data_IF_722281328666
#
_entry.id   IF_722281328666
#
_cell.length_a   1.000
_cell.length_b   1.000
_cell.length_c   1.000
_cell.angle_alpha   90.00
_cell.angle_beta   90.00
_cell.angle_gamma   90.00
#
_symmetry.space_group_name_H-M   'P 1'
#
loop_
_entity.id
_entity.type
_entity.pdbx_description
1 polymer ?
#
# COMPACT_ATOMS: atom_id res chain seq x y z
N UNK A 1 -12.78 -60.35 21.74
CA UNK A 1 -13.05 -59.80 20.88
C UNK A 1 -14.29 -59.04 20.92
N UNK A 2 -13.76 -57.70 20.89
CA UNK A 2 -14.29 -56.22 21.11
C UNK A 2 -14.04 -55.35 20.02
N UNK A 3 -14.43 -54.51 19.06
CA UNK A 3 -14.84 -53.89 17.92
C UNK A 3 -13.68 -52.46 18.39
N UNK A 4 -13.15 -51.76 17.68
CA UNK A 4 -12.61 -50.31 18.11
C UNK A 4 -13.48 -49.50 17.82
N UNK A 5 -13.80 -48.18 18.76
CA UNK A 5 -13.96 -47.22 17.74
C UNK A 5 -12.74 -46.39 16.90
N UNK A 6 -13.27 -46.42 16.03
CA UNK A 6 -12.17 -45.72 14.96
C UNK A 6 -12.69 -44.53 15.40
N UNK A 7 -11.37 -43.67 16.15
CA UNK A 7 -11.16 -41.95 16.07
C UNK A 7 -11.63 -42.07 14.61
N UNK A 8 -12.29 -40.88 13.89
CA UNK A 8 -11.99 -40.29 12.98
C UNK A 8 -11.01 -39.47 12.32
N UNK A 9 -10.39 -40.59 11.85
CA UNK A 9 -8.98 -39.75 11.17
C UNK A 9 -9.25 -39.66 9.77
N UNK A 10 -9.45 -38.50 9.90
CA UNK A 10 -9.85 -38.21 8.10
C UNK A 10 -8.74 -38.87 7.46
N UNK A 11 -8.60 -39.20 6.33
CA UNK A 11 -7.19 -39.81 5.89
C UNK A 11 -6.23 -39.49 5.38
N UNK A 12 -6.57 -38.17 4.93
CA UNK A 12 -5.81 -37.30 4.34
C UNK A 12 -5.18 -35.65 5.55
N UNK A 13 -3.93 -36.05 6.21
CA UNK A 13 -3.08 -35.08 6.81
C UNK A 13 -3.07 -33.58 6.88
N UNK A 14 -4.29 -33.19 6.15
CA UNK A 14 -4.38 -31.78 5.62
C UNK A 14 -4.99 -31.17 6.38
N UNK A 15 -4.19 -30.14 6.82
CA UNK A 15 -4.20 -29.00 8.49
C UNK A 15 -5.37 -28.13 7.45
N UNK A 16 -6.56 -28.01 8.54
CA UNK A 16 -7.76 -26.81 8.27
C UNK A 16 -7.27 -25.69 8.06
N UNK A 17 -5.67 -25.52 7.98
CA UNK A 17 -5.53 -23.96 7.45
C UNK A 17 -5.19 -23.85 5.98
N UNK A 18 -5.28 -24.90 5.03
CA UNK A 18 -5.41 -25.20 3.61
C UNK A 18 -6.13 -24.23 2.88
N UNK A 19 -7.16 -23.85 3.87
CA UNK A 19 -8.39 -22.90 2.57
C UNK A 19 -8.44 -21.77 2.15
N UNK A 20 -7.93 -21.65 0.95
CA UNK A 20 -7.87 -20.67 -0.32
C UNK A 20 -8.61 -19.23 0.41
N UNK A 21 -8.08 -18.47 0.37
CA UNK A 21 -8.64 -17.14 0.64
C UNK A 21 -10.55 -16.68 0.27
N UNK A 22 -11.48 -16.40 1.07
CA UNK A 22 -12.71 -16.04 0.78
C UNK A 22 -13.00 -15.57 -0.29
N UNK A 23 -13.30 -15.96 -1.33
CA UNK A 23 -13.26 -15.32 -2.80
C UNK A 23 -13.83 -13.69 -2.65
N UNK A 24 -14.31 -13.39 -1.56
CA UNK A 24 -14.90 -12.07 -1.38
C UNK A 24 -13.82 -11.12 -1.26
N UNK A 25 -12.87 -11.21 -0.33
CA UNK A 25 -11.62 -10.28 0.24
C UNK A 25 -11.00 -9.94 -1.10
N UNK A 26 -10.64 -10.77 -2.11
CA UNK A 26 -10.03 -10.39 -3.09
C UNK A 26 -10.99 -9.66 -4.30
N UNK A 27 -12.26 -9.93 -4.05
CA UNK A 27 -13.09 -9.10 -4.95
C UNK A 27 -12.64 -7.55 -4.58
N UNK A 28 -13.20 -7.77 -3.21
CA UNK A 28 -13.30 -6.32 -2.29
C UNK A 28 -11.64 -5.31 -2.53
N UNK A 29 -10.69 -5.91 -2.74
CA UNK A 29 -9.72 -5.33 -2.85
C UNK A 29 -9.79 -4.88 -4.05
N UNK A 30 -9.69 -5.67 -5.38
CA UNK A 30 -10.26 -5.28 -6.96
C UNK A 30 -10.99 -4.19 -7.12
N UNK A 31 -12.22 -4.13 -6.29
CA UNK A 31 -13.07 -3.19 -6.54
C UNK A 31 -12.55 -1.63 -5.82
N UNK A 32 -11.88 -1.83 -4.88
CA UNK A 32 -11.59 -1.03 -3.86
C UNK A 32 -10.00 0.18 -4.85
N UNK A 33 -9.08 -0.78 -5.52
CA UNK A 33 -8.25 -0.31 -6.14
C UNK A 33 -8.83 0.22 -7.58
N UNK A 34 -9.85 -0.54 -7.67
CA UNK A 34 -10.10 -0.25 -9.59
C UNK A 34 -11.29 1.50 -9.24
N UNK A 35 -11.56 1.06 -8.11
CA UNK A 35 -12.29 2.86 -8.07
C UNK A 35 -11.13 3.54 -7.61
N UNK A 36 -10.01 3.42 -6.92
CA UNK A 36 -9.05 4.12 -6.70
C UNK A 36 -8.49 4.94 -8.06
N UNK A 37 -8.31 4.19 -8.95
CA UNK A 37 -7.49 4.28 -9.82
C UNK A 37 -8.26 5.03 -10.88
N UNK A 38 -9.88 4.59 -10.93
CA UNK A 38 -10.82 5.52 -11.74
C UNK A 38 -10.75 6.93 -11.00
N UNK A 39 -11.06 7.31 -10.17
CA UNK A 39 -11.16 8.17 -9.49
C UNK A 39 -9.66 9.06 -9.79
N UNK A 40 -8.93 8.56 -9.66
CA UNK A 40 -7.62 9.26 -10.20
C UNK A 40 -7.77 9.46 -11.69
N UNK A 41 -7.73 8.53 -12.26
CA UNK A 41 -8.52 8.39 -13.83
C UNK A 41 -8.95 9.77 -14.34
N UNK A 42 -10.00 9.93 -13.43
CA UNK A 42 -10.94 11.05 -13.91
C UNK A 42 -10.73 12.27 -13.65
N UNK A 43 -10.16 12.81 -12.37
CA UNK A 43 -9.69 13.53 -11.53
C UNK A 43 -8.34 13.96 -12.59
N UNK A 44 -7.62 13.21 -12.65
CA UNK A 44 -6.73 13.52 -14.19
C UNK A 44 -6.74 14.25 -15.11
N UNK A 45 -7.73 13.33 -15.82
CA UNK A 45 -8.21 13.60 -16.98
C UNK A 45 -8.95 15.47 -16.97
N UNK A 46 -9.46 15.45 -15.90
CA UNK A 46 -10.40 17.19 -16.16
C UNK A 46 -9.54 17.61 -15.06
N UNK A 47 -8.36 17.86 -14.53
CA UNK A 47 -7.19 18.75 -14.53
C UNK A 47 -6.90 18.76 -15.87
N UNK A 48 -6.60 18.06 -17.27
CA UNK A 48 -5.98 18.56 -18.26
C UNK A 48 -6.75 18.57 -18.86
N UNK A 49 -8.38 18.72 -18.91
CA UNK A 49 -9.52 19.42 -19.96
C UNK A 49 -9.77 20.68 -19.36
N UNK A 50 -9.68 20.86 -18.10
CA UNK A 50 -9.94 21.69 -17.66
C UNK A 50 -9.33 23.03 -16.95
N UNK A 51 -8.00 22.78 -17.02
CA UNK A 51 -7.02 23.45 -16.25
C UNK A 51 -6.16 23.78 -17.61
N UNK A 52 -6.38 25.03 -18.79
CA UNK A 52 -5.44 25.21 -19.71
C UNK A 52 -4.56 26.36 -19.25
N UNK A 53 -3.90 26.96 -19.93
CA UNK A 53 -2.99 27.88 -19.51
C UNK A 53 -3.76 29.21 -19.24
N UNK A 54 -4.43 29.49 -20.13
CA UNK A 54 -5.70 30.99 -20.02
C UNK A 54 -6.05 30.63 -18.62
N UNK A 55 -6.94 29.80 -18.57
CA UNK A 55 -7.61 29.55 -16.99
C UNK A 55 -6.70 29.75 -15.69
N UNK A 56 -5.23 28.98 -15.92
CA UNK A 56 -4.26 30.05 -15.01
C UNK A 56 -3.95 31.23 -14.90
N UNK A 57 -3.84 31.44 -15.97
CA UNK A 57 -3.41 32.76 -16.72
C UNK A 57 -4.54 33.74 -15.84
N UNK A 58 -5.92 33.66 -16.31
CA UNK A 58 -6.74 34.34 -15.12
C UNK A 58 -6.86 34.30 -14.22
N UNK A 59 -6.49 33.29 -13.56
CA UNK A 59 -6.40 33.18 -11.66
C UNK A 59 -5.31 34.17 -11.07
N UNK A 60 -3.84 34.17 -11.92
CA UNK A 60 -3.30 34.48 -11.32
C UNK A 60 -3.25 36.18 -11.62
N UNK A 61 -3.75 36.93 -12.63
CA UNK A 61 -4.39 38.47 -13.15
C UNK A 61 -5.69 38.88 -12.28
N UNK A 62 -6.33 37.71 -11.42
CA UNK A 62 -7.43 38.36 -10.65
C UNK A 62 -6.81 38.39 -9.27
N UNK A 63 -6.11 37.22 -8.90
CA UNK A 63 -5.67 37.53 -7.37
C UNK A 63 -4.28 38.05 -7.28
N UNK A 64 -3.78 39.37 -7.43
CA UNK A 64 -2.92 40.52 -7.25
C UNK A 64 -1.94 39.68 -5.81
N UNK A 65 -1.63 38.64 -6.22
CA UNK A 65 -0.42 37.53 -4.94
C UNK A 65 0.82 37.47 -5.37
N UNK A 66 2.11 38.31 -5.33
CA UNK A 66 2.86 38.51 -5.57
C UNK A 66 3.75 36.67 -4.91
N UNK A 67 3.88 35.95 -6.18
CA UNK A 67 3.97 34.38 -5.71
C UNK A 67 5.90 34.54 -5.75
N UNK A 68 6.06 34.27 -4.57
CA UNK A 68 7.27 34.60 -3.87
C UNK A 68 8.02 33.12 -3.37
N UNK A 69 9.18 32.41 -4.26
CA UNK A 69 9.59 31.27 -4.13
C UNK A 69 11.12 31.57 -3.17
N UNK A 70 11.16 31.07 -2.29
CA UNK A 70 12.51 31.50 -1.45
C UNK A 70 12.05 32.61 -1.25
N UNK A 71 13.17 33.66 -1.72
CA UNK A 71 13.20 35.29 -1.67
C UNK A 71 13.01 36.02 -2.31
N UNK A 72 12.85 35.01 -4.06
CA UNK A 72 12.67 35.77 -5.42
C UNK A 72 11.05 35.95 -5.51
N UNK A 73 10.84 37.36 -5.48
CA UNK A 73 9.00 37.49 -6.39
C UNK A 73 9.20 36.43 -7.97
N UNK A 74 9.04 36.15 -8.05
CA UNK A 74 8.20 35.82 -9.50
C UNK A 74 7.46 36.84 -10.24
N UNK A 75 8.13 36.76 -11.37
CA UNK A 75 7.25 37.32 -12.19
C UNK A 75 5.50 36.51 -12.63
N UNK A 76 4.99 37.39 -13.23
CA UNK A 76 3.33 36.78 -13.60
C UNK A 76 3.59 35.42 -14.49
N UNK A 77 4.28 35.95 -15.55
CA UNK A 77 5.38 34.79 -16.75
C UNK A 77 5.89 34.08 -16.11
N UNK A 78 6.49 34.09 -14.88
CA UNK A 78 6.93 32.75 -14.49
C UNK A 78 6.14 31.79 -13.70
N UNK A 79 5.28 32.57 -12.64
CA UNK A 79 4.12 32.01 -12.00
C UNK A 79 3.83 31.63 -12.82
N UNK A 80 3.36 31.87 -14.26
CA UNK A 80 2.34 30.92 -14.70
C UNK A 80 3.03 29.52 -15.34
N UNK A 81 4.24 29.59 -15.55
CA UNK A 81 5.35 28.93 -16.12
C UNK A 81 5.69 27.64 -14.96
N UNK A 82 5.76 27.71 -13.72
CA UNK A 82 5.68 26.89 -12.90
C UNK A 82 4.26 26.68 -12.73
N UNK A 83 3.03 27.14 -12.71
CA UNK A 83 1.93 26.74 -12.66
C UNK A 83 1.34 25.65 -13.60
N UNK A 84 1.38 26.13 -14.77
CA UNK A 84 1.43 25.04 -16.43
C UNK A 84 2.06 23.88 -15.95
N UNK A 85 3.41 24.07 -15.62
CA UNK A 85 4.35 22.90 -15.77
C UNK A 85 3.73 22.07 -14.40
N UNK A 86 2.96 21.90 -13.34
CA UNK A 86 3.14 21.54 -12.09
C UNK A 86 1.70 21.33 -12.19
N UNK A 87 0.49 22.00 -12.65
CA UNK A 87 -0.56 21.29 -13.00
C UNK A 87 -0.18 20.49 -14.60
N UNK A 88 0.29 20.68 -15.57
CA UNK A 88 0.39 19.56 -16.91
C UNK A 88 1.27 18.16 -15.92
N UNK A 89 2.01 18.22 -15.48
CA UNK A 89 2.45 16.88 -14.95
C UNK A 89 2.11 16.02 -13.61
N UNK A 90 1.07 17.11 -13.15
CA UNK A 90 0.44 16.51 -12.07
C UNK A 90 -1.26 15.63 -12.62
N UNK A 91 -1.46 16.51 -13.21
CA UNK A 91 -2.71 15.97 -14.76
C UNK A 91 -2.41 14.72 -15.01
N UNK A 92 -1.25 14.41 -15.89
CA UNK A 92 -0.28 13.51 -16.44
C UNK A 92 -0.30 12.26 -15.17
N UNK A 93 0.43 12.78 -14.24
CA UNK A 93 0.84 11.42 -13.37
C UNK A 93 -0.54 11.17 -12.83
N UNK A 94 -1.60 11.62 -12.80
CA UNK A 94 -2.95 11.56 -11.81
C UNK A 94 -3.58 10.35 -13.51
N UNK A 95 -3.31 10.77 -13.99
CA UNK A 95 -3.96 9.88 -15.39
C UNK A 95 -3.17 8.94 -15.40
N UNK A 96 -1.84 8.49 -15.16
CA UNK A 96 -0.78 7.61 -15.57
C UNK A 96 -1.00 6.36 -14.50
N UNK A 97 -1.05 7.08 -13.19
CA UNK A 97 -0.75 6.41 -12.01
C UNK A 97 -2.36 5.67 -11.90
N UNK A 98 -4.01 6.55 -12.32
CA UNK A 98 -5.04 5.98 -12.52
C UNK A 98 -5.11 4.49 -13.04
N UNK A 99 -4.31 4.83 -14.22
CA UNK A 99 -4.43 3.66 -15.16
C UNK A 99 -3.63 2.35 -15.26
N UNK A 100 -2.29 2.81 -14.36
CA UNK A 100 -1.64 1.91 -13.88
C UNK A 100 -2.27 1.27 -12.81
N UNK A 101 -2.60 1.69 -11.52
CA UNK A 101 -3.55 1.49 -10.76
C UNK A 101 -4.57 0.17 -11.61
N UNK A 102 -5.19 1.06 -12.21
CA UNK A 102 -6.48 0.00 -12.85
C UNK A 102 -5.71 -1.62 -13.07
N UNK A 103 -4.80 -1.01 -14.24
CA UNK A 103 -3.80 -2.15 -14.76
C UNK A 103 -3.76 -3.43 -13.80
N UNK A 104 -3.08 -3.22 -12.45
CA UNK A 104 -2.83 -3.89 -11.76
C UNK A 104 -3.79 -4.55 -10.78
N UNK A 105 -4.89 -3.70 -10.58
CA UNK A 105 -6.46 -4.41 -10.37
C UNK A 105 -6.94 -5.13 -11.01
N UNK A 106 -6.80 -5.06 -12.47
CA UNK A 106 -7.06 -6.32 -13.08
C UNK A 106 -6.11 -7.40 -13.33
N UNK A 107 -4.88 -7.13 -13.52
CA UNK A 107 -3.76 -7.85 -13.37
C UNK A 107 -4.23 -8.79 -12.36
N UNK A 108 -4.09 -8.38 -11.15
CA UNK A 108 -4.33 -9.50 -10.02
C UNK A 108 -5.47 -10.22 -10.07
N UNK A 109 -6.73 -9.45 -10.44
CA UNK A 109 -7.73 -10.96 -11.13
C UNK A 109 -7.23 -11.92 -11.90
N UNK A 110 -6.73 -11.65 -13.16
CA UNK A 110 -6.55 -12.68 -13.99
C UNK A 110 -5.15 -13.77 -13.69
N UNK A 111 -4.06 -12.86 -12.40
CA UNK A 111 -3.21 -13.82 -11.77
C UNK A 111 -4.07 -14.47 -10.92
N UNK A 112 -5.32 -14.17 -9.56
CA UNK A 112 -5.61 -15.37 -9.19
C UNK A 112 -6.72 -16.42 -9.71
N UNK A 113 -6.71 -15.86 -11.40
CA UNK A 113 -7.61 -16.84 -11.78
C UNK A 113 -6.88 -18.08 -12.54
N UNK A 114 -4.94 -17.96 -13.11
CA UNK A 114 -4.70 -18.38 -13.17
C UNK A 114 -4.44 -19.41 -12.27
N UNK A 115 -3.77 -19.05 -10.75
CA UNK A 115 -3.11 -19.44 -9.50
C UNK A 115 -4.42 -20.65 -9.03
N UNK A 116 -5.53 -20.25 -9.16
CA UNK A 116 -6.78 -21.24 -8.85
C UNK A 116 -6.63 -22.63 -9.65
N UNK A 117 -6.42 -22.49 -10.91
CA UNK A 117 -6.07 -23.42 -12.26
C UNK A 117 -4.58 -24.14 -12.08
N UNK A 118 -3.73 -24.31 -11.66
CA UNK A 118 -2.53 -24.31 -10.82
C UNK A 118 -2.27 -25.24 -9.32
N UNK A 119 -3.59 -24.81 -8.16
CA UNK A 119 -3.86 -25.60 -7.33
C UNK A 119 -4.54 -26.44 -7.34
N UNK A 120 -5.48 -26.86 -8.40
CA UNK A 120 -5.71 -28.19 -8.87
C UNK A 120 -4.41 -29.12 -9.41
N UNK A 121 -3.39 -28.95 -9.66
CA UNK A 121 -1.70 -29.69 -9.82
C UNK A 121 -1.55 -29.85 -8.89
N UNK A 122 -2.27 -29.71 -7.36
CA UNK A 122 -1.16 -29.94 -6.23
C UNK A 122 -0.10 -29.13 -5.96
N UNK A 123 0.29 -28.10 -6.66
CA UNK A 123 1.56 -27.26 -5.86
C UNK A 123 1.24 -26.87 -4.61
N UNK A 124 1.62 -26.37 -3.67
CA UNK A 124 1.76 -25.32 -2.24
C UNK A 124 2.06 -23.89 -3.01
N UNK A 125 0.86 -23.13 -3.01
CA UNK A 125 0.62 -22.15 -3.10
C UNK A 125 1.52 -21.07 -1.77
N UNK A 126 2.29 -20.31 -2.32
CA UNK A 126 3.08 -19.70 -0.69
C UNK A 126 1.93 -18.72 -0.30
N UNK A 127 1.99 -18.93 0.83
CA UNK A 127 0.93 -18.55 1.63
C UNK A 127 1.07 -17.10 2.05
N UNK A 128 2.84 -16.71 2.16
CA UNK A 128 3.42 -15.55 2.52
C UNK A 128 3.27 -13.95 1.31
N UNK A 129 2.98 -14.27 -0.13
CA UNK A 129 2.54 -13.41 -0.92
C UNK A 129 1.13 -12.85 -0.41
N UNK A 130 0.41 -14.12 -0.30
CA UNK A 130 -0.95 -14.11 -0.13
C UNK A 130 -1.37 -13.13 1.56
N UNK A 131 -1.12 -13.40 2.46
CA UNK A 131 -1.01 -12.50 3.93
C UNK A 131 -0.19 -11.69 3.63
N UNK A 132 0.44 -10.86 2.80
CA UNK A 132 1.16 -9.72 2.58
C UNK A 132 0.05 -8.50 2.09
N UNK A 133 -0.69 -9.79 0.44
CA UNK A 133 -1.64 -8.91 -0.01
C UNK A 133 -2.61 -8.03 0.94
N UNK A 134 -3.35 -9.41 1.99
CA UNK A 134 -4.41 -9.16 2.35
C UNK A 134 -4.20 -8.07 3.64
N UNK A 135 -2.81 -8.18 4.13
CA UNK A 135 -2.18 -6.63 5.12
C UNK A 135 -2.38 -5.56 3.96
N UNK A 136 -1.43 -5.82 3.16
CA UNK A 136 -2.23 -4.23 2.00
C UNK A 136 -3.32 -4.18 1.85
N UNK A 137 -4.79 -4.88 1.95
CA UNK A 137 -5.88 -4.58 1.58
C UNK A 137 -5.96 -3.95 3.30
N UNK A 138 -6.08 -4.21 4.56
CA UNK A 138 -6.18 -3.43 5.99
C UNK A 138 -5.55 -2.39 5.51
N UNK A 139 -4.50 -2.04 5.22
CA UNK A 139 -3.40 -0.99 5.18
C UNK A 139 -5.04 0.59 4.30
N UNK A 140 -5.12 -0.15 3.37
CA UNK A 140 -5.76 0.70 2.28
C UNK A 140 -7.25 0.99 3.22
N UNK A 141 -7.62 -0.56 3.45
CA UNK A 141 -9.32 0.19 4.37
C UNK A 141 -9.27 1.00 5.42
N UNK A 142 -7.74 0.93 6.09
CA UNK A 142 -7.68 1.71 7.26
C UNK A 142 -7.08 3.42 7.18
N UNK A 143 -6.51 3.44 5.55
CA UNK A 143 -5.64 4.94 5.08
C UNK A 143 -6.18 5.89 5.78
N UNK A 144 -7.45 6.19 6.51
CA UNK A 144 -7.85 7.43 7.17
C UNK A 144 -7.08 7.67 8.58
N UNK A 145 -6.52 6.10 9.17
CA UNK A 145 -5.19 6.00 10.08
C UNK A 145 -3.88 6.28 9.89
N UNK A 146 -3.34 7.45 10.17
CA UNK A 146 -1.49 7.58 10.05
C UNK A 146 -1.25 6.33 10.69
N UNK A 147 -1.26 5.62 10.74
CA UNK A 147 -1.28 3.75 11.45
C UNK A 147 -1.52 2.84 10.76
N UNK A 148 -1.99 3.12 9.92
CA UNK A 148 -2.81 1.91 9.39
C UNK A 148 -1.88 0.78 8.58
N UNK A 149 -0.43 0.99 8.29
CA UNK A 149 0.52 0.17 7.67
C UNK A 149 0.86 -0.70 9.00
N UNK A 150 0.42 -0.05 10.21
CA UNK A 150 1.18 -1.45 11.05
C UNK A 150 -0.27 -2.32 11.40
N UNK A 151 -1.47 -1.74 10.94
CA UNK A 151 -2.49 -2.78 11.14
C UNK A 151 -2.81 -3.57 10.19
N UNK A 152 -2.59 -3.64 8.68
CA UNK A 152 -2.34 -4.46 7.78
C UNK A 152 -0.95 -5.38 8.37
N UNK A 153 -0.19 -4.72 8.32
CA UNK A 153 1.39 -5.59 8.91
C UNK A 153 0.57 -7.01 10.18
N UNK A 154 0.22 -6.10 11.19
CA UNK A 154 -0.40 -6.96 12.27
C UNK A 154 -1.13 -8.40 12.16
N UNK A 155 -2.09 -7.64 11.19
CA UNK A 155 -2.65 -8.75 10.50
C UNK A 155 -2.47 -9.93 9.53
N UNK A 156 -1.17 -9.31 8.43
CA UNK A 156 -0.23 -10.58 8.11
C UNK A 156 0.95 -10.96 8.89
N UNK A 157 1.23 -10.41 9.35
CA UNK A 157 2.15 -11.27 10.74
C UNK A 157 1.36 -12.26 11.58
N UNK A 158 0.41 -12.07 11.94
CA UNK A 158 -0.72 -12.79 12.98
C UNK A 158 -0.30 -13.99 12.03
N UNK A 159 -1.35 -13.89 10.47
CA UNK A 159 -1.45 -15.22 9.78
C UNK A 159 -0.09 -16.17 9.12
N UNK A 160 0.65 -15.22 9.02
CA UNK A 160 2.46 -16.30 8.64
C UNK A 160 2.59 -16.48 9.40
N UNK A 161 2.82 -16.44 10.93
CA UNK A 161 3.00 -16.85 11.78
C UNK A 161 2.67 -18.46 11.77
N UNK A 162 1.31 -18.89 11.62
CA UNK A 162 1.51 -20.17 11.14
C UNK A 162 1.92 -20.99 10.33
N UNK A 163 2.50 -20.37 9.31
CA UNK A 163 3.13 -21.37 8.25
C UNK A 163 5.08 -21.14 8.67
N UNK A 164 5.24 -19.80 9.01
CA UNK A 164 6.46 -19.67 9.11
C UNK A 164 6.87 -18.61 10.41
N UNK A 165 7.69 -18.00 10.51
CA UNK A 165 8.49 -17.08 11.49
C UNK A 165 8.79 -15.67 11.06
N UNK A 166 8.46 -16.11 9.61
CA UNK A 166 8.59 -14.77 8.61
C UNK A 166 7.77 -13.26 8.77
N UNK A 167 7.16 -12.65 9.79
CA UNK A 167 6.53 -12.16 10.11
C UNK A 167 6.41 -10.97 10.20
N UNK A 168 8.13 -10.03 10.41
CA UNK A 168 8.45 -9.14 10.64
C UNK A 168 8.65 -8.95 8.63
N UNK A 169 8.75 -9.61 7.76
CA UNK A 169 9.06 -8.85 6.16
C UNK A 169 7.73 -9.41 6.01
N UNK A 170 6.91 -10.03 6.39
CA UNK A 170 5.34 -9.77 5.13
C UNK A 170 4.71 -8.76 6.15
N UNK A 171 4.94 -8.56 7.04
CA UNK A 171 4.43 -6.84 7.68
C UNK A 171 5.24 -6.07 6.95
N UNK A 172 6.25 -6.06 6.78
CA UNK A 172 6.94 -4.79 5.85
C UNK A 172 6.11 -4.69 4.19
N UNK A 173 6.37 -5.62 3.84
CA UNK A 173 5.45 -5.95 2.51
C UNK A 173 3.87 -5.25 2.27
N UNK A 174 3.47 -5.36 3.01
CA UNK A 174 2.00 -5.72 3.43
C UNK A 174 1.64 -3.98 3.54
N UNK A 175 2.94 -3.28 4.72
CA UNK A 175 3.13 -1.86 4.38
C UNK A 175 3.40 -1.21 3.22
N UNK A 176 4.38 -1.67 2.75
CA UNK A 176 5.23 -1.16 1.28
C UNK A 176 3.83 -1.09 0.14
N UNK A 177 3.25 -1.86 -0.21
CA UNK A 177 3.05 -2.28 -1.14
C UNK A 177 1.58 -1.23 -1.30
N UNK A 178 0.76 -0.54 -0.49
CA UNK A 178 -0.19 0.04 -0.88
C UNK A 178 0.71 1.48 -0.97
N UNK A 179 2.17 1.57 -0.47
CA UNK A 179 2.35 2.61 -0.97
C UNK A 179 3.07 3.47 -2.33
N UNK A 180 2.90 2.28 -3.03
CA UNK A 180 3.44 1.97 -4.44
C UNK A 180 2.81 3.12 -4.94
N UNK A 181 1.38 3.47 -5.64
CA UNK A 181 0.86 4.12 -6.06
C UNK A 181 1.38 5.88 -5.78
N UNK A 182 1.37 6.05 -4.34
CA UNK A 182 1.58 7.21 -3.64
C UNK A 182 3.02 7.96 -4.33
N UNK A 183 3.82 7.02 -4.11
CA UNK A 183 5.54 7.46 -4.27
C UNK A 183 5.60 7.35 -5.93
N UNK A 184 4.50 6.55 -6.78
CA UNK A 184 4.50 7.05 -8.19
C UNK A 184 4.24 8.53 -8.67
N UNK A 185 2.77 8.86 -7.58
CA UNK A 185 2.66 10.20 -7.94
C UNK A 185 3.32 11.67 -7.73
N UNK A 186 3.87 11.33 -6.58
CA UNK A 186 5.43 11.87 -6.01
C UNK A 186 6.28 12.15 -7.09
N UNK A 187 6.39 11.09 -7.71
CA UNK A 187 7.37 11.45 -8.67
C UNK A 187 6.81 12.11 -10.32
N UNK A 188 5.66 11.74 -10.25
CA UNK A 188 5.14 13.40 -11.18
C UNK A 188 5.22 14.73 -10.78
N UNK A 189 4.65 14.83 -9.11
CA UNK A 189 4.37 16.03 -9.17
C UNK A 189 6.18 16.59 -8.39
N UNK A 190 6.74 16.01 -8.30
CA UNK A 190 8.58 16.20 -8.45
C UNK A 190 8.95 16.61 -9.91
N UNK A 191 8.51 16.07 -10.92
CA UNK A 191 8.54 16.37 -11.92
C UNK A 191 8.32 17.88 -12.75
N UNK A 192 6.94 18.03 -12.42
CA UNK A 192 6.29 19.23 -12.50
C UNK A 192 6.67 20.36 -11.29
N UNK A 193 6.84 20.42 -10.47
CA UNK A 193 7.87 21.14 -9.59
C UNK A 193 9.02 21.58 -10.19
N UNK A 194 10.17 20.58 -10.25
CA UNK A 194 11.49 20.91 -10.42
C UNK A 194 11.46 21.70 -12.01
N UNK A 195 10.93 20.77 -13.31
CA UNK A 195 10.83 21.15 -14.51
C UNK A 195 10.41 22.56 -14.59
N UNK A 196 9.19 23.06 -13.78
CA UNK A 196 8.79 24.03 -13.18
C UNK A 196 9.85 25.52 -13.28
N UNK A 197 10.59 24.97 -11.63
CA UNK A 197 11.47 25.88 -11.32
C UNK A 197 12.88 26.10 -12.07
N UNK A 198 12.64 24.92 -12.74
CA UNK A 198 14.04 24.95 -13.90
C UNK A 198 13.90 26.00 -15.03
N UNK A 199 12.59 25.93 -15.67
CA UNK A 199 12.21 26.76 -16.89
C UNK A 199 12.04 28.15 -16.36
N UNK A 200 12.21 28.65 -15.03
CA UNK A 200 12.33 29.85 -14.68
C UNK A 200 13.85 29.89 -14.36
N UNK A 201 14.59 30.04 -14.41
CA UNK A 201 16.24 29.89 -14.02
C UNK A 201 16.47 29.30 -12.65
N UNK A 202 15.47 28.73 -11.73
CA UNK A 202 15.85 29.28 -10.03
C UNK A 202 16.10 27.50 -9.44
N UNK A 203 17.62 27.48 -10.10
CA UNK A 203 18.24 26.27 -10.07
C UNK A 203 18.17 25.95 -8.40
N UNK A 204 18.83 26.93 -7.55
CA UNK A 204 18.46 26.79 -6.27
C UNK A 204 17.86 26.23 -6.07
N UNK A 205 16.61 26.88 -5.79
CA UNK A 205 15.07 26.12 -5.48
C UNK A 205 14.97 24.67 -6.07
N UNK A 206 15.23 24.51 -6.76
CA UNK A 206 15.24 23.48 -7.65
C UNK A 206 15.79 22.18 -6.65
N UNK A 207 16.86 22.28 -6.57
CA UNK A 207 17.79 21.55 -5.84
C UNK A 207 17.06 20.98 -4.46
N UNK A 208 17.20 22.38 -3.70
CA UNK A 208 16.35 22.01 -2.18
C UNK A 208 15.23 21.62 -2.37
N UNK A 209 14.33 21.87 -3.37
CA UNK A 209 13.17 21.02 -3.55
C UNK A 209 13.00 19.56 -4.01
N UNK A 210 14.06 19.27 -4.69
CA UNK A 210 14.33 17.97 -5.02
C UNK A 210 14.75 17.24 -3.78
N UNK A 211 16.03 17.55 -2.95
CA UNK A 211 16.13 17.19 -1.77
C UNK A 211 14.77 16.63 -0.98
N UNK A 212 14.05 18.01 -0.71
CA UNK A 212 13.03 17.72 0.19
C UNK A 212 11.86 16.59 -0.35
N UNK A 213 11.78 17.05 -1.35
CA UNK A 213 10.86 15.82 -2.17
C UNK A 213 11.47 14.16 -1.74
N UNK A 214 12.88 13.74 -2.19
CA UNK A 214 13.26 12.53 -2.13
C UNK A 214 13.47 12.50 -1.08
N UNK A 215 13.69 13.29 0.22
CA UNK A 215 13.90 13.12 1.43
C UNK A 215 12.17 12.72 2.06
N UNK A 216 10.93 13.22 1.31
CA UNK A 216 9.48 12.87 1.74
C UNK A 216 9.32 11.30 0.88
N UNK A 217 9.74 11.34 0.27
CA UNK A 217 9.66 9.84 -0.51
C UNK A 217 10.15 8.78 0.17
N UNK A 218 11.76 9.01 0.79
CA UNK A 218 12.31 8.07 1.71
C UNK A 218 11.58 8.44 3.03
N UNK A 219 11.34 8.55 3.35
CA UNK A 219 10.50 9.36 4.69
C UNK A 219 8.85 8.08 4.02
N UNK A 220 7.92 8.13 3.39
CA UNK A 220 6.95 6.88 2.70
C UNK A 220 7.13 6.17 3.05
N UNK A 221 8.07 5.46 2.33
CA UNK A 221 8.89 4.26 1.93
C UNK A 221 9.59 3.58 3.51
N UNK A 222 10.25 4.34 4.42
CA UNK A 222 10.83 4.32 5.89
C UNK A 222 9.58 3.52 6.74
N UNK A 223 8.56 4.98 6.77
CA UNK A 223 7.84 4.76 7.90
C UNK A 223 6.49 3.85 6.97
N UNK A 224 6.15 3.52 6.36
CA UNK A 224 5.41 2.67 5.86
C UNK A 224 5.62 1.10 6.35
N UNK A 225 7.18 0.73 5.89
CA UNK A 225 7.81 -0.28 5.96
C UNK A 225 8.11 -0.82 7.29
N UNK A 226 8.50 0.37 7.92
CA UNK A 226 8.52 0.31 9.59
C UNK A 226 7.37 0.05 10.45
N UNK A 227 6.43 0.62 10.35
CA UNK A 227 5.14 0.66 10.58
C UNK A 227 4.45 -0.75 9.88
N UNK A 228 4.83 -1.17 8.99
CA UNK A 228 4.36 -2.66 8.71
C UNK A 228 5.16 -3.74 9.44
N UNK A 229 6.40 -3.35 9.43
CA UNK A 229 7.33 -4.32 10.40
C UNK A 229 7.40 -4.61 11.32
N UNK A 230 7.01 -3.44 11.81
CA UNK A 230 6.46 -3.23 13.87
C UNK A 230 4.98 -4.36 13.88
N UNK A 231 3.89 -3.73 12.83
CA UNK A 231 2.91 -4.67 12.90
C UNK A 231 2.91 -5.73 12.84
N UNK A 232 3.67 -6.32 11.77
CA UNK A 232 4.01 -7.65 11.67
C UNK A 232 4.92 -8.68 13.14
N UNK A 233 5.42 -7.53 13.53
CA UNK A 233 6.11 -8.30 14.38
C UNK A 233 4.86 -8.48 15.82
N UNK A 234 4.73 -7.37 15.95
CA UNK A 234 3.51 -7.73 17.06
C UNK A 234 2.25 -8.82 16.80
N UNK A 235 1.76 -8.59 15.87
CA UNK A 235 0.83 -9.57 15.00
C UNK A 235 1.85 -11.22 15.06
N UNK A 236 2.86 -11.43 14.80
CA UNK A 236 3.21 -12.70 15.09
C UNK A 236 3.21 -13.58 16.59
N UNK A 237 3.88 -12.16 17.46
CA UNK A 237 3.65 -12.42 18.71
C UNK A 237 2.11 -12.78 19.08
N UNK A 238 1.89 -12.52 19.03
CA UNK A 238 -0.07 -12.35 19.33
C UNK A 238 -0.20 -13.87 18.96
N UNK A 239 -0.18 -13.93 17.91
CA UNK A 239 -0.47 -15.58 17.25
C UNK A 239 0.77 -17.00 18.37
N UNK A 240 1.36 -16.49 18.48
CA UNK A 240 2.30 -17.38 19.25
C UNK A 240 2.29 -17.48 20.41
N UNK A 241 1.96 -16.64 20.97
CA UNK A 241 0.75 -16.60 22.62
C UNK A 241 -0.21 -17.87 22.78
N UNK A 242 -1.04 -18.09 21.30
CA UNK A 242 -2.45 -18.22 21.47
C UNK A 242 -2.27 -19.81 21.67
N UNK A 243 -1.08 -20.53 20.70
CA UNK A 243 -0.46 -21.57 20.75
C UNK A 243 0.32 -22.09 21.71
N UNK A 244 0.05 -21.00 22.86
CA UNK A 244 0.75 -22.23 24.24
C UNK A 244 -0.16 -22.26 24.88
N UNK A 245 -0.25 -24.09 25.20
CA UNK A 245 -1.20 -24.12 26.08
C UNK A 245 -1.08 -24.23 27.61
N UNK A 246 -2.13 -24.23 28.73
CA UNK A 246 -1.71 -23.63 30.24
C UNK A 246 -1.22 -24.79 30.59
N UNK A 247 0.22 -25.13 30.07
CA UNK A 247 0.71 -26.45 31.19
C UNK A 247 1.34 -25.98 32.60
N UNK A 248 1.10 -24.79 32.75
CA UNK A 248 2.16 -24.24 33.69
C UNK A 248 0.55 -24.28 34.80
N UNK A 249 0.10 -25.05 34.93
CA UNK A 249 -1.46 -24.78 36.00
C UNK A 249 -1.54 -26.22 36.82
N UNK A 250 -0.55 -27.01 36.97
CA UNK A 250 -0.88 -27.88 38.08
C UNK A 250 0.20 -27.59 39.44
N UNK A 251 -0.39 -26.79 40.57
CA UNK A 251 0.23 -26.71 41.53
C UNK A 251 0.29 -28.45 42.11
N UNK A 252 1.77 -29.00 41.91
CA UNK A 252 2.05 -30.41 42.97
C UNK A 252 1.07 -30.28 44.12
N UNK A 253 -0.35 -30.41 44.35
CA UNK A 253 -1.04 -30.69 45.15
C UNK A 253 -1.27 -32.29 45.50
N UNK A 254 -0.54 -32.97 45.91
CA UNK A 254 -0.34 -34.49 46.37
C UNK A 254 0.33 -34.35 47.64
N UNK A 255 -0.50 -33.92 48.87
CA UNK A 255 -0.18 -34.22 49.65
C UNK A 255 -0.67 -35.79 50.56
N UNK A 256 0.10 -36.61 51.51
CA UNK A 256 0.20 -37.12 51.92
C UNK A 256 -0.57 -38.97 51.86
N UNK A 257 -0.03 -39.69 51.48
CA UNK A 257 -0.26 -41.01 52.85
C UNK A 257 1.04 -41.91 52.25
#
# INVERSE_FOLDING_TARGET
MGSTPTEGVDREGRSTADRPLPAFVDWILAVIVALVGTLALVAGSAVLVFVDRDALAAGIEDEAVTVTVGTTELTDAEALAVADAVVSWTGTGLALVGVGTVLAAVGYLVARRRTRRRSEAGEPASSYGTYAVLGAVVTVALSFLPFSPAFGGALAGYLERAESDRTVSVGTLAGLLPAIPVLAMLVFVAGGVLSGLLTVGQTGEAVVVGATLLLSALFVVAFAGVLGALGGYVGGRLAARRDRPSDARRPASDGRQ
#
